data_IF_307992222111
#
_entry.id   IF_307992222111
#
_cell.length_a   1.000
_cell.length_b   1.000
_cell.length_c   1.000
_cell.angle_alpha   90.00
_cell.angle_beta   90.00
_cell.angle_gamma   90.00
#
_symmetry.space_group_name_H-M   'P 1'
#
loop_
_entity.id
_entity.type
_entity.pdbx_description
1 polymer ?
#
# COMPACT_ATOMS: atom_id res chain seq x y z
N UNK A 1 -11.86 -4.08 -16.01
CA UNK A 1 -11.83 -5.02 -15.87
C UNK A 1 -11.66 -5.55 -14.55
N UNK A 2 -12.07 -6.98 -14.13
CA UNK A 2 -12.40 -8.05 -12.91
C UNK A 2 -11.29 -8.48 -12.61
N UNK A 3 -10.47 -8.58 -11.41
CA UNK A 3 -9.60 -9.38 -10.79
C UNK A 3 -10.16 -10.32 -9.71
N UNK A 4 -10.24 -12.08 -9.87
CA UNK A 4 -10.68 -12.86 -9.51
C UNK A 4 -9.22 -13.67 -8.43
N UNK A 5 -9.46 -13.73 -7.61
CA UNK A 5 -8.62 -14.28 -6.40
C UNK A 5 -9.12 -15.41 -5.55
N UNK A 6 -8.66 -16.07 -5.22
CA UNK A 6 -8.76 -17.51 -4.61
C UNK A 6 -8.33 -17.76 -2.88
N UNK A 7 -9.20 -18.27 -2.13
CA UNK A 7 -8.78 -18.28 -0.78
C UNK A 7 -7.29 -18.08 0.04
N UNK A 8 -6.55 -18.66 -1.39
CA UNK A 8 -4.95 -19.51 -0.75
C UNK A 8 -4.53 -17.75 -1.24
N UNK A 9 -4.82 -17.12 -1.71
CA UNK A 9 -3.99 -15.66 -2.21
C UNK A 9 -4.06 -14.60 -0.89
N UNK A 10 -2.86 -13.95 -0.31
CA UNK A 10 -2.89 -13.28 0.70
C UNK A 10 -3.12 -11.80 -0.54
N UNK A 11 -4.13 -11.68 0.44
CA UNK A 11 -4.35 -9.96 -0.24
C UNK A 11 -3.60 -9.14 0.57
N UNK A 12 -2.72 -8.95 1.28
CA UNK A 12 -2.01 -8.29 1.75
C UNK A 12 -0.54 -8.18 0.62
N UNK A 13 -0.07 -8.97 0.87
CA UNK A 13 1.10 -8.95 -0.30
C UNK A 13 0.47 -8.40 -1.82
N UNK A 14 -1.02 -8.63 -2.37
CA UNK A 14 -1.43 -7.69 -3.37
C UNK A 14 -1.33 -6.34 -3.40
N UNK A 15 -2.41 -6.47 -2.39
CA UNK A 15 -2.47 -4.98 -1.65
C UNK A 15 -0.65 -3.91 -1.91
N UNK A 16 0.15 -4.93 -1.55
CA UNK A 16 2.11 -4.07 -1.36
C UNK A 16 1.85 -4.09 -3.31
N UNK A 17 1.35 -5.15 -3.84
CA UNK A 17 1.60 -5.17 -5.54
C UNK A 17 1.45 -4.20 -6.20
N UNK A 18 -0.26 -3.78 -5.84
CA UNK A 18 -0.56 -3.00 -6.39
C UNK A 18 -0.63 -0.90 -6.28
N UNK A 19 -0.21 -1.24 -5.02
CA UNK A 19 0.87 0.24 -4.26
C UNK A 19 2.06 0.75 -4.63
N UNK A 20 3.15 -0.67 -4.92
CA UNK A 20 3.96 -0.56 -5.58
C UNK A 20 4.13 -0.18 -7.04
N UNK A 21 3.29 -0.62 -7.55
CA UNK A 21 2.44 -0.64 -9.00
C UNK A 21 2.49 1.17 -9.25
N UNK A 22 1.52 1.56 -8.24
CA UNK A 22 1.10 3.04 -8.33
C UNK A 22 2.09 3.46 -8.00
N UNK A 23 2.66 3.50 -7.31
CA UNK A 23 4.84 3.96 -6.91
C UNK A 23 5.15 4.68 -7.91
N UNK A 24 5.28 3.73 -8.42
CA UNK A 24 6.26 3.44 -10.18
C UNK A 24 5.71 3.77 -10.56
N UNK A 25 4.35 4.10 -11.43
CA UNK A 25 3.83 5.05 -12.60
C UNK A 25 2.95 5.92 -12.00
N UNK A 26 3.46 6.62 -10.19
CA UNK A 26 3.33 8.25 -10.55
C UNK A 26 3.54 8.93 -11.29
N UNK A 27 2.48 10.08 -11.43
CA UNK A 27 3.65 11.13 -12.16
C UNK A 27 4.35 12.32 -11.63
N UNK A 28 4.31 11.96 -10.46
CA UNK A 28 5.08 12.48 -9.38
C UNK A 28 4.19 14.27 -9.02
N UNK A 29 3.50 14.53 -9.44
CA UNK A 29 2.86 15.75 -9.37
C UNK A 29 2.81 16.58 -8.02
N UNK A 30 2.25 15.33 -7.56
CA UNK A 30 1.47 15.89 -5.75
C UNK A 30 2.07 15.10 -5.22
N UNK A 31 2.72 15.69 -4.22
CA UNK A 31 3.45 15.58 -2.87
C UNK A 31 2.54 14.30 -2.26
N UNK A 32 1.52 14.26 -1.87
CA UNK A 32 1.07 13.20 -0.94
C UNK A 32 0.39 11.89 -1.83
N UNK A 33 0.78 12.24 -3.16
CA UNK A 33 0.39 10.76 -3.85
C UNK A 33 1.80 10.23 -3.69
N UNK A 34 3.19 11.38 -4.70
CA UNK A 34 4.73 10.83 -4.73
C UNK A 34 5.22 10.05 -3.80
N UNK A 35 5.00 10.90 -2.15
CA UNK A 35 5.42 10.85 -0.87
C UNK A 35 4.86 9.94 0.12
N UNK A 36 3.20 9.92 0.06
CA UNK A 36 2.27 8.95 0.90
C UNK A 36 2.21 7.85 -0.06
N UNK A 37 2.56 7.34 -1.15
CA UNK A 37 1.84 5.76 -1.42
C UNK A 37 3.67 5.04 -1.22
N UNK A 38 4.83 5.90 -1.45
CA UNK A 38 6.34 5.61 -0.46
C UNK A 38 6.11 4.90 0.53
N UNK A 39 5.68 5.89 1.17
CA UNK A 39 5.13 5.85 2.59
C UNK A 39 4.47 4.34 2.96
N UNK A 40 3.12 4.17 2.62
CA UNK A 40 2.47 3.30 2.21
C UNK A 40 2.78 1.62 1.77
N UNK A 41 4.12 1.92 1.04
CA UNK A 41 4.69 0.73 0.34
C UNK A 41 5.55 0.43 1.59
N UNK A 42 6.37 1.18 1.90
CA UNK A 42 7.24 0.90 3.32
C UNK A 42 6.69 0.16 4.46
N UNK A 43 5.49 0.50 4.56
CA UNK A 43 4.36 0.24 6.03
C UNK A 43 3.88 -1.74 5.09
N UNK A 44 3.45 -1.72 3.92
CA UNK A 44 3.21 -2.59 3.95
C UNK A 44 4.25 -3.67 3.75
N UNK A 45 5.15 -3.54 3.43
CA UNK A 45 6.55 -4.52 3.38
C UNK A 45 7.17 -4.68 4.70
N UNK A 46 6.79 -3.66 5.77
CA UNK A 46 6.89 -4.26 7.14
C UNK A 46 6.18 -5.59 7.75
N UNK A 47 4.67 -4.75 7.08
CA UNK A 47 3.69 -6.38 7.47
C UNK A 47 3.74 -7.82 7.08
N UNK A 48 4.44 -7.02 5.65
CA UNK A 48 4.49 -8.66 4.95
C UNK A 48 5.88 -9.50 5.07
N UNK A 49 6.93 -8.64 5.99
CA UNK A 49 8.14 -9.28 6.34
C UNK A 49 8.00 -9.62 7.79
N UNK A 50 6.67 -9.90 8.12
CA UNK A 50 6.39 -10.01 9.83
C UNK A 50 7.05 -8.71 10.98
N UNK A 51 7.18 -7.80 10.81
CA UNK A 51 7.51 -6.65 11.27
C UNK A 51 6.12 -5.72 11.75
N UNK A 52 5.30 -5.76 11.16
CA UNK A 52 4.18 -4.94 11.06
C UNK A 52 3.80 -4.70 12.73
N UNK A 53 3.01 -3.68 13.10
CA UNK A 53 2.61 -3.71 14.49
C UNK A 53 1.34 -2.97 13.89
N UNK A 54 0.32 -2.53 15.31
CA UNK A 54 -1.03 -2.15 15.14
C UNK A 54 -1.30 -1.09 14.67
N UNK A 55 -0.26 0.17 15.37
CA UNK A 55 0.09 1.70 15.01
C UNK A 55 -0.08 1.26 13.03
N UNK A 56 0.89 0.35 12.61
CA UNK A 56 0.97 0.63 11.24
C UNK A 56 -0.54 0.73 10.53
N UNK A 57 -1.40 -0.32 10.79
CA UNK A 57 -2.74 -0.50 10.40
C UNK A 57 -3.38 0.82 9.99
N UNK A 58 -3.43 1.47 11.90
CA UNK A 58 -4.08 3.20 11.55
C UNK A 58 -3.60 4.23 10.57
N UNK A 59 -1.69 4.05 10.83
CA UNK A 59 -1.04 4.71 9.95
C UNK A 59 -1.26 4.72 8.16
N UNK A 60 -1.77 3.29 7.48
CA UNK A 60 -2.27 2.97 6.63
C UNK A 60 -3.51 3.74 6.13
N UNK A 61 -4.67 3.62 6.90
CA UNK A 61 -6.17 4.16 7.11
C UNK A 61 -5.79 5.64 6.95
N UNK A 62 -5.17 6.21 7.57
CA UNK A 62 -4.71 7.65 7.65
C UNK A 62 -4.13 8.10 6.54
N UNK A 63 -3.00 7.76 5.64
CA UNK A 63 -2.73 7.43 4.76
C UNK A 63 -3.27 7.39 3.36
N UNK A 64 -4.43 6.55 3.73
CA UNK A 64 -5.26 5.73 2.24
C UNK A 64 -6.49 6.99 2.40
N UNK A 65 -6.79 7.74 3.43
CA UNK A 65 -7.90 8.84 3.19
C UNK A 65 -6.97 10.18 2.93
N UNK A 66 -5.80 10.54 2.94
CA UNK A 66 -5.02 11.74 2.38
C UNK A 66 -4.72 11.63 1.37
N UNK A 67 -4.38 10.26 0.73
CA UNK A 67 -4.21 10.53 -1.03
C UNK A 67 -5.38 10.04 -2.02
N UNK A 68 -6.36 10.22 -1.38
CA UNK A 68 -7.75 10.30 -2.11
C UNK A 68 -7.60 11.11 -3.64
#
# INVERSE_FOLDING_TARGET
>A
GMIVMDEDTCVVDVSKYFIEFTNDESCGKCTSCREGSAVLLEILKKITNGKGKESDLQALEELGEAIK
#
